data_IF_162026081783
#
_entry.id   IF_162026081783
#
_cell.length_a   1.000
_cell.length_b   1.000
_cell.length_c   1.000
_cell.angle_alpha   90.00
_cell.angle_beta   90.00
_cell.angle_gamma   90.00
#
_symmetry.space_group_name_H-M   'P 1'
#
loop_
_entity.id
_entity.type
_entity.pdbx_description
1 polymer ?
#
# COMPACT_ATOMS: atom_id res chain seq x y z
N UNK A 1 -11.98 -32.77 13.00
CA UNK A 1 -12.72 -31.91 12.35
C UNK A 1 -11.96 -30.59 11.47
N UNK A 2 -12.33 -30.52 10.01
CA UNK A 2 -11.27 -29.80 9.27
C UNK A 2 -12.25 -28.55 9.19
N UNK A 3 -11.37 -26.89 9.84
CA UNK A 3 -12.02 -25.61 9.26
C UNK A 3 -12.48 -25.76 7.81
N UNK A 4 -13.32 -25.24 7.27
CA UNK A 4 -13.91 -25.43 6.14
C UNK A 4 -14.34 -23.35 5.95
N UNK A 5 -13.90 -23.10 4.63
CA UNK A 5 -14.29 -21.59 4.50
C UNK A 5 -13.01 -20.46 5.15
N UNK A 6 -12.18 -20.95 6.10
CA UNK A 6 -11.27 -20.24 6.66
C UNK A 6 -10.68 -18.86 5.89
N UNK A 7 -11.16 -17.75 6.31
CA UNK A 7 -10.48 -16.47 5.47
C UNK A 7 -9.75 -15.55 6.46
N UNK A 8 -8.77 -15.51 5.58
CA UNK A 8 -7.54 -14.56 6.81
C UNK A 8 -7.12 -13.24 5.52
N UNK A 9 -7.49 -11.87 6.52
CA UNK A 9 -7.19 -10.87 5.94
C UNK A 9 -5.92 -9.94 6.12
N UNK A 10 -5.55 -9.72 5.83
CA UNK A 10 -4.09 -8.70 5.73
C UNK A 10 -4.43 -7.65 5.60
N UNK A 11 -3.95 -6.73 6.21
CA UNK A 11 -4.15 -4.80 6.06
C UNK A 11 -2.62 -4.04 6.44
N UNK A 12 -2.18 -3.51 5.47
CA UNK A 12 -0.81 -2.80 5.15
C UNK A 12 -1.42 -0.73 5.26
N UNK A 13 -0.56 -0.31 5.55
CA UNK A 13 -1.06 1.05 6.07
C UNK A 13 0.68 1.56 5.85
N UNK A 14 0.38 2.78 5.39
CA UNK A 14 1.75 3.46 4.23
C UNK A 14 1.90 5.20 4.24
N UNK A 15 2.82 6.14 4.63
CA UNK A 15 2.19 7.53 4.25
C UNK A 15 3.97 7.35 3.20
N UNK A 16 3.54 8.74 2.30
CA UNK A 16 4.97 9.36 1.48
C UNK A 16 4.77 10.17 2.52
N UNK A 17 5.99 11.33 3.04
CA UNK A 17 6.08 12.24 3.62
C UNK A 17 7.47 12.79 2.35
N UNK A 18 7.07 14.23 2.21
CA UNK A 18 8.03 15.17 1.92
C UNK A 18 8.39 16.02 2.86
N UNK A 19 9.35 16.86 3.23
CA UNK A 19 9.77 17.77 4.55
C UNK A 19 8.99 17.70 5.64
N UNK A 20 8.71 16.52 6.22
CA UNK A 20 7.67 16.07 7.35
C UNK A 20 5.98 16.58 7.18
N UNK A 21 6.21 16.50 5.59
CA UNK A 21 4.33 16.86 5.41
C UNK A 21 4.44 15.27 4.75
N UNK A 22 2.74 14.86 4.80
CA UNK A 22 2.42 14.09 4.37
C UNK A 22 1.48 14.16 3.14
N UNK A 23 2.25 13.67 2.51
CA UNK A 23 1.71 14.03 0.98
C UNK A 23 0.23 12.77 0.70
N UNK A 24 0.87 11.61 0.66
CA UNK A 24 0.26 10.24 0.11
C UNK A 24 0.00 9.67 0.77
N UNK A 25 -1.19 9.47 1.68
CA UNK A 25 -2.03 8.31 2.29
C UNK A 25 -1.86 6.71 0.97
N UNK A 26 -1.59 5.86 1.75
CA UNK A 26 -1.36 4.32 1.17
C UNK A 26 -1.69 3.12 1.75
N UNK A 27 -3.01 2.51 1.26
CA UNK A 27 -3.53 1.25 2.00
C UNK A 27 -3.66 0.28 1.07
N UNK A 28 -3.41 -1.03 1.24
CA UNK A 28 -3.24 -2.41 1.11
C UNK A 28 -4.66 -3.23 1.69
N UNK A 29 -5.13 -4.30 1.21
CA UNK A 29 -5.54 -5.17 1.73
C UNK A 29 -5.67 -6.78 1.10
N UNK A 30 -5.54 -7.48 1.80
CA UNK A 30 -4.71 -8.91 0.90
C UNK A 30 -6.08 -9.68 1.75
N UNK A 31 -6.77 -10.45 0.97
CA UNK A 31 -7.51 -11.74 1.65
C UNK A 31 -6.87 -13.19 1.11
N UNK A 32 -7.06 -13.82 1.95
CA UNK A 32 -6.54 -15.38 1.71
C UNK A 32 -7.35 -16.06 0.41
N UNK A 33 -8.15 -15.25 -0.20
CA UNK A 33 -8.82 -15.95 -1.25
C UNK A 33 -7.94 -15.79 -3.00
N UNK A 34 -6.73 -14.66 -2.32
CA UNK A 34 -6.42 -14.50 -3.45
C UNK A 34 -6.68 -12.68 -4.26
N UNK A 35 -7.88 -11.77 -3.14
CA UNK A 35 -7.68 -10.68 -3.56
C UNK A 35 -6.93 -9.68 -2.95
N UNK A 36 -6.11 -8.01 -3.90
CA UNK A 36 -5.36 -7.68 -3.03
C UNK A 36 -5.27 -6.32 -3.38
N UNK A 37 -5.94 -5.62 -3.35
CA UNK A 37 -6.40 -4.29 -3.08
C UNK A 37 -5.65 -3.10 -3.20
N UNK A 38 -4.81 -2.38 -3.81
CA UNK A 38 -4.34 -0.93 -3.64
C UNK A 38 -4.72 0.34 -3.38
N UNK A 39 -5.23 1.27 -2.50
CA UNK A 39 -5.84 2.61 -2.19
C UNK A 39 -4.36 3.57 -2.26
N UNK A 40 -4.78 4.63 -2.64
CA UNK A 40 -4.20 5.90 -2.19
C UNK A 40 -5.17 7.10 -2.42
N UNK A 41 -4.17 8.23 -1.43
CA UNK A 41 -4.94 9.25 -0.87
C UNK A 41 -4.23 10.01 -1.20
N UNK A 42 -4.59 11.25 -2.02
CA UNK A 42 -3.60 12.29 -2.01
C UNK A 42 -3.67 13.25 -0.66
N UNK A 43 -3.28 13.74 -0.10
CA UNK A 43 -3.27 14.91 0.96
C UNK A 43 -3.02 16.11 0.69
N UNK A 44 -2.11 16.52 0.02
CA UNK A 44 -1.19 17.64 -0.66
C UNK A 44 -1.40 17.21 -2.04
N UNK A 45 -2.12 17.97 -2.68
CA UNK A 45 -2.03 17.75 -3.92
C UNK A 45 -1.15 18.89 -4.91
N UNK A 46 -0.11 19.99 -4.15
CA UNK A 46 0.28 20.37 -4.42
C UNK A 46 1.85 20.02 -4.45
N UNK A 47 2.11 19.51 -3.08
CA UNK A 47 3.09 18.98 -2.85
C UNK A 47 3.51 17.55 -3.52
N UNK A 48 2.12 16.57 -3.87
CA UNK A 48 2.33 15.70 -4.65
C UNK A 48 2.71 15.92 -5.80
N UNK A 49 2.39 17.08 -6.77
CA UNK A 49 3.23 17.86 -8.08
C UNK A 49 4.17 17.91 -8.32
N UNK A 50 4.34 18.59 -7.04
CA UNK A 50 5.89 19.45 -7.41
C UNK A 50 7.19 18.17 -6.97
N UNK A 51 6.70 16.64 -6.33
CA UNK A 51 7.50 15.33 -6.24
C UNK A 51 6.73 14.11 -6.60
N UNK A 52 5.74 14.64 -7.19
CA UNK A 52 5.06 13.40 -8.21
C UNK A 52 6.31 12.20 -8.45
N UNK A 53 7.39 12.31 -9.08
CA UNK A 53 7.90 11.46 -9.59
C UNK A 53 8.87 10.32 -7.69
N UNK A 54 9.03 10.91 -7.01
CA UNK A 54 9.49 10.50 -5.76
C UNK A 54 8.48 9.98 -4.71
N UNK A 55 7.10 10.67 -5.09
CA UNK A 55 6.25 10.28 -4.11
C UNK A 55 6.02 8.66 -4.69
N UNK A 56 5.67 8.66 -6.32
CA UNK A 56 5.33 8.02 -7.02
C UNK A 56 5.67 6.24 -6.88
N UNK A 57 7.75 7.00 -6.59
CA UNK A 57 8.29 5.69 -6.46
C UNK A 57 8.02 5.56 -4.99
N UNK A 58 8.23 5.64 -3.99
CA UNK A 58 7.59 5.17 -2.87
C UNK A 58 6.65 4.54 -2.97
N UNK A 59 5.50 4.53 -3.84
CA UNK A 59 4.50 3.54 -3.48
C UNK A 59 4.95 2.61 -3.97
N UNK A 60 5.81 2.70 -5.24
CA UNK A 60 6.19 1.70 -6.18
C UNK A 60 6.83 0.40 -5.36
N UNK A 61 8.03 1.37 -4.41
CA UNK A 61 8.67 0.33 -3.73
C UNK A 61 7.75 -0.48 -2.82
N UNK A 62 6.80 0.50 -2.02
CA UNK A 62 5.49 -0.23 -1.06
C UNK A 62 5.18 -1.44 -1.52
N UNK A 63 4.22 -1.17 -2.67
CA UNK A 63 4.06 -2.49 -3.52
C UNK A 63 4.87 -3.48 -3.58
N UNK A 64 5.82 -3.53 -4.11
CA UNK A 64 6.98 -4.24 -4.20
C UNK A 64 7.09 -5.04 -2.93
N UNK A 65 7.38 -4.08 -1.82
CA UNK A 65 7.42 -5.11 -0.76
C UNK A 65 6.62 -5.84 -0.32
N UNK A 66 4.86 -5.21 -0.16
CA UNK A 66 4.26 -5.97 -0.27
C UNK A 66 4.16 -7.35 -1.25
N UNK A 67 4.25 -7.15 -2.34
CA UNK A 67 4.63 -8.68 -3.14
C UNK A 67 5.06 -9.69 -2.74
N UNK A 68 6.79 -9.02 -1.98
CA UNK A 68 7.35 -10.09 -1.24
C UNK A 68 7.21 -10.89 -0.29
N UNK A 69 6.32 -9.79 0.82
CA UNK A 69 5.75 -10.62 1.65
C UNK A 69 4.86 -11.39 1.29
N UNK A 70 4.09 -11.16 0.26
CA UNK A 70 2.28 -12.00 0.56
C UNK A 70 3.06 -13.24 -0.40
N UNK A 71 3.66 -12.85 -1.32
CA UNK A 71 4.17 -13.92 -2.58
C UNK A 71 5.47 -14.47 -2.32
N UNK A 72 6.30 -13.99 -1.59
CA UNK A 72 7.75 -14.36 -1.44
C UNK A 72 8.53 -14.42 -2.77
N UNK A 73 8.31 -13.11 -3.15
CA UNK A 73 9.41 -12.45 -4.25
C UNK A 73 10.33 -11.53 -4.39
#
# INVERSE_FOLDING_TARGET
>A
MAIANKTESRNFSATSDINNTTVMYMNASYSSSGDLNFNESIRDMDMYKANKAEVDGDYESWKNEIYTEIFGE
#
